data_IF_773453908782
#
_entry.id   IF_773453908782
#
_cell.length_a   1.000
_cell.length_b   1.000
_cell.length_c   1.000
_cell.angle_alpha   90.00
_cell.angle_beta   90.00
_cell.angle_gamma   90.00
#
_symmetry.space_group_name_H-M   'P 1'
#
loop_
_entity.id
_entity.type
_entity.pdbx_description
1 polymer ?
#
# COMPACT_ATOMS: atom_id res chain seq x y z
N UNK A 1 -1.06 -7.59 29.81
CA UNK A 1 0.08 -6.51 29.12
C UNK A 1 1.27 -7.18 28.05
N UNK A 2 0.80 -6.96 26.96
CA UNK A 2 1.23 -7.92 25.33
C UNK A 2 2.52 -6.80 25.31
N UNK A 3 3.74 -7.58 25.35
CA UNK A 3 5.13 -6.55 25.24
C UNK A 3 5.15 -6.69 23.85
N UNK A 4 5.43 -5.62 23.33
CA UNK A 4 6.53 -4.94 21.76
C UNK A 4 7.07 -5.33 21.85
N UNK A 5 7.18 -6.59 20.93
CA UNK A 5 8.54 -7.59 19.59
C UNK A 5 8.86 -6.08 19.38
N UNK A 6 10.19 -6.26 19.64
CA UNK A 6 11.15 -5.44 19.73
C UNK A 6 11.56 -6.03 17.92
N UNK A 7 11.70 -5.07 17.20
CA UNK A 7 11.70 -5.24 15.76
C UNK A 7 13.64 -4.98 15.82
N UNK A 8 14.21 -6.17 15.78
CA UNK A 8 15.87 -6.20 16.31
C UNK A 8 16.68 -7.08 14.82
N UNK A 9 16.52 -6.41 13.90
CA UNK A 9 17.29 -6.84 12.89
C UNK A 9 17.86 -5.86 11.89
N UNK A 10 19.03 -5.66 12.35
CA UNK A 10 19.91 -4.40 11.10
C UNK A 10 20.09 -4.40 9.39
N UNK A 11 19.11 -3.39 9.07
CA UNK A 11 19.18 -3.48 7.24
C UNK A 11 20.66 -2.85 7.34
N UNK A 12 21.32 -3.65 6.86
CA UNK A 12 22.35 -2.83 5.94
C UNK A 12 22.08 -3.37 4.40
N UNK A 13 20.79 -2.01 4.15
CA UNK A 13 20.53 -2.23 2.72
C UNK A 13 21.61 -0.70 2.63
N UNK A 14 21.79 0.10 1.32
CA UNK A 14 22.59 0.58 0.64
C UNK A 14 22.80 2.02 1.50
N UNK A 15 23.54 2.56 1.55
CA UNK A 15 23.99 3.72 3.09
C UNK A 15 23.38 4.54 2.97
N UNK A 16 22.21 4.64 4.10
CA UNK A 16 21.64 6.40 4.24
C UNK A 16 22.77 7.26 4.54
N UNK A 17 23.53 7.08 3.28
CA UNK A 17 24.73 8.95 2.79
C UNK A 17 24.01 9.47 2.02
N UNK A 18 23.24 10.99 2.80
CA UNK A 18 22.95 11.82 1.77
C UNK A 18 21.75 11.63 1.90
N UNK A 19 21.02 12.03 2.90
CA UNK A 19 19.52 12.48 3.28
C UNK A 19 19.73 13.88 3.00
N UNK A 20 19.20 14.46 2.19
CA UNK A 20 19.20 15.98 2.08
C UNK A 20 18.31 16.31 2.96
N UNK A 21 18.37 17.01 4.53
CA UNK A 21 17.51 17.11 5.16
C UNK A 21 16.95 18.61 4.72
N UNK A 22 17.11 19.44 3.90
CA UNK A 22 16.15 20.30 3.04
C UNK A 22 15.08 19.89 2.42
N UNK A 23 15.60 18.14 1.57
CA UNK A 23 14.06 18.07 1.01
C UNK A 23 13.32 17.46 2.19
N UNK A 24 13.76 16.85 2.95
CA UNK A 24 12.59 16.29 4.24
C UNK A 24 11.67 17.38 4.97
N UNK A 25 12.59 18.38 5.49
CA UNK A 25 12.30 19.82 5.96
C UNK A 25 11.25 20.69 4.74
N UNK A 26 11.32 20.64 4.08
CA UNK A 26 10.72 20.88 2.66
C UNK A 26 9.18 20.22 2.60
N UNK A 27 9.37 18.93 2.63
CA UNK A 27 8.00 18.24 2.78
C UNK A 27 7.49 18.16 3.34
N UNK A 28 7.79 18.34 4.58
CA UNK A 28 7.28 18.40 5.62
C UNK A 28 6.34 19.85 5.51
N UNK A 29 7.16 20.78 5.58
CA UNK A 29 6.74 22.13 5.18
C UNK A 29 5.48 22.31 4.64
N UNK A 30 5.41 21.89 3.08
CA UNK A 30 4.23 21.49 2.75
C UNK A 30 3.45 20.67 2.98
N UNK A 31 3.32 19.60 4.07
CA UNK A 31 2.21 19.16 4.60
C UNK A 31 1.95 19.96 5.50
N UNK A 32 2.34 20.55 6.27
CA UNK A 32 2.19 21.42 7.52
C UNK A 32 0.88 22.82 6.63
N UNK A 33 1.32 22.58 5.45
CA UNK A 33 0.66 24.01 5.04
C UNK A 33 -0.89 23.72 4.72
N UNK A 34 -1.32 22.72 3.92
CA UNK A 34 -2.47 22.09 4.56
C UNK A 34 -2.84 21.34 5.50
N UNK A 35 -2.41 20.54 6.23
CA UNK A 35 -2.75 19.91 7.36
C UNK A 35 -1.69 20.75 8.59
N UNK A 36 -2.18 21.77 9.42
CA UNK A 36 -1.20 22.37 10.29
C UNK A 36 -0.91 21.29 11.38
N UNK A 37 -2.11 20.49 11.86
CA UNK A 37 -1.30 19.48 13.24
C UNK A 37 -1.31 18.23 12.59
N UNK A 38 -0.67 18.11 11.46
CA UNK A 38 0.11 17.02 10.74
C UNK A 38 -0.72 15.90 10.73
N UNK A 39 -0.82 14.38 10.98
CA UNK A 39 -1.75 13.59 11.07
C UNK A 39 -2.60 13.77 12.06
N UNK A 40 -2.83 14.19 12.71
CA UNK A 40 -4.05 15.07 13.51
C UNK A 40 -4.54 15.46 13.30
N UNK A 41 -5.01 16.53 12.17
CA UNK A 41 -5.36 17.23 11.53
C UNK A 41 -6.89 16.87 11.36
N UNK A 42 -7.88 17.52 11.52
CA UNK A 42 -9.35 17.09 11.00
C UNK A 42 -9.69 16.77 9.82
N UNK A 43 -9.04 17.77 8.96
CA UNK A 43 -9.26 17.88 7.49
C UNK A 43 -8.80 17.00 6.63
N UNK A 44 -7.38 16.51 7.32
CA UNK A 44 -6.35 15.75 6.72
C UNK A 44 -7.12 14.27 7.31
N UNK A 45 -7.46 14.00 8.52
CA UNK A 45 -8.34 12.44 8.89
C UNK A 45 -9.85 12.54 7.59
N UNK A 46 -10.31 13.49 7.38
CA UNK A 46 -11.39 13.14 6.69
C UNK A 46 -11.31 13.22 4.72
N UNK A 47 -10.38 14.41 4.42
CA UNK A 47 -9.33 13.98 3.34
C UNK A 47 -8.88 13.45 2.70
N UNK A 48 -8.30 12.32 3.57
CA UNK A 48 -7.00 11.46 3.15
C UNK A 48 -7.18 10.24 3.77
N UNK A 49 -7.58 10.37 5.41
CA UNK A 49 -7.40 8.33 6.24
C UNK A 49 -8.74 8.18 6.27
N UNK A 50 -9.74 9.22 6.49
CA UNK A 50 -11.06 8.32 7.11
C UNK A 50 -11.48 6.83 6.03
N UNK A 51 -11.34 7.20 4.47
CA UNK A 51 -11.89 5.99 3.61
C UNK A 51 -11.22 4.97 3.38
N UNK A 52 -10.21 5.01 3.77
CA UNK A 52 -9.08 4.18 3.50
C UNK A 52 -8.86 3.37 5.25
N UNK A 53 -9.07 4.21 6.20
CA UNK A 53 -9.31 3.22 7.23
C UNK A 53 -10.79 2.29 7.44
N UNK A 54 -11.80 2.82 6.64
CA UNK A 54 -13.11 2.45 6.40
C UNK A 54 -12.69 1.14 6.00
N UNK A 55 -11.77 1.24 4.44
CA UNK A 55 -11.95 0.01 4.08
C UNK A 55 -11.03 -1.28 4.75
N UNK A 56 -9.96 -0.70 5.41
CA UNK A 56 -9.44 -1.97 6.21
C UNK A 56 -9.96 -2.36 7.05
N UNK A 57 -11.16 -1.48 8.02
CA UNK A 57 -12.21 -1.95 8.75
C UNK A 57 -12.73 -3.27 8.24
N UNK A 58 -13.64 -2.53 7.41
CA UNK A 58 -14.87 -3.92 6.18
C UNK A 58 -14.05 -4.51 5.71
N UNK A 59 -12.58 -4.46 5.77
CA UNK A 59 -11.78 -5.88 5.29
C UNK A 59 -11.41 -6.71 6.29
N UNK A 60 -11.44 -5.89 7.18
CA UNK A 60 -10.86 -7.29 8.49
C UNK A 60 -12.49 -7.57 8.76
N UNK A 61 -13.14 -7.32 9.32
CA UNK A 61 -14.86 -7.57 9.13
C UNK A 61 -14.96 -8.95 8.42
N UNK A 62 -14.90 -8.52 7.05
CA UNK A 62 -15.78 -9.62 6.09
C UNK A 62 -14.24 -10.97 5.62
N UNK A 63 -13.33 -10.08 5.65
CA UNK A 63 -11.91 -11.24 4.74
C UNK A 63 -10.74 -10.87 5.66
N UNK A 64 -10.85 -11.13 7.29
CA UNK A 64 -10.12 -10.51 8.53
C UNK A 64 -9.33 -12.36 8.41
N UNK A 65 -8.16 -12.83 8.67
CA UNK A 65 -7.46 -14.15 8.46
C UNK A 65 -7.92 -15.09 8.91
N UNK A 66 -9.10 -14.80 9.84
CA UNK A 66 -9.88 -16.11 10.38
C UNK A 66 -10.97 -16.36 9.39
N UNK A 67 -11.79 -15.42 8.72
CA UNK A 67 -12.61 -15.15 7.84
C UNK A 67 -12.43 -15.46 6.37
N UNK A 68 -11.40 -15.16 6.01
CA UNK A 68 -10.96 -15.50 4.65
C UNK A 68 -9.77 -16.68 4.72
N UNK A 69 -9.59 -17.43 5.77
CA UNK A 69 -9.28 -19.31 5.44
C UNK A 69 -10.65 -19.95 5.60
N UNK A 70 -11.54 -19.48 6.58
CA UNK A 70 -12.78 -20.23 6.52
C UNK A 70 -13.47 -20.46 5.34
N UNK A 71 -13.57 -18.92 4.60
CA UNK A 71 -14.07 -19.36 3.41
C UNK A 71 -13.14 -19.86 2.09
N UNK A 72 -11.90 -19.85 2.54
CA UNK A 72 -10.99 -20.70 1.06
C UNK A 72 -11.31 -22.23 1.29
N UNK A 73 -11.52 -22.72 2.84
CA UNK A 73 -11.32 -23.84 2.82
C UNK A 73 -13.07 -24.45 2.24
N UNK A 74 -13.66 -23.63 2.27
CA UNK A 74 -15.60 -24.22 1.59
C UNK A 74 -15.41 -24.21 0.17
N UNK A 75 -14.23 -22.77 -0.59
CA UNK A 75 -14.12 -23.01 -1.76
C UNK A 75 -14.99 -21.94 -2.25
N UNK A 76 -14.90 -20.67 -1.42
CA UNK A 76 -15.62 -19.90 -1.81
C UNK A 76 -15.24 -18.11 -2.59
N UNK A 77 -14.80 -19.10 -3.23
CA UNK A 77 -13.18 -18.31 -4.09
C UNK A 77 -14.07 -16.88 -4.36
N UNK A 78 -15.42 -16.95 -5.25
CA UNK A 78 -15.92 -15.91 -5.59
C UNK A 78 -16.64 -14.86 -4.86
N UNK A 79 -17.03 -15.72 -3.55
CA UNK A 79 -17.59 -14.52 -2.19
C UNK A 79 -16.45 -13.87 -2.06
N UNK A 80 -15.02 -14.65 -2.03
CA UNK A 80 -13.86 -13.77 -1.37
C UNK A 80 -13.58 -12.50 -2.43
N UNK A 81 -13.40 -12.77 -4.31
CA UNK A 81 -13.11 -11.90 -4.86
C UNK A 81 -13.74 -10.68 -5.35
N UNK A 82 -15.50 -11.09 -4.89
CA UNK A 82 -16.74 -9.91 -4.79
C UNK A 82 -16.33 -9.08 -3.54
N UNK A 83 -16.07 -9.63 -2.50
CA UNK A 83 -15.90 -8.82 -1.18
C UNK A 83 -14.49 -8.00 -1.54
N UNK A 84 -13.25 -8.28 -2.11
CA UNK A 84 -12.25 -7.26 -2.34
C UNK A 84 -12.33 -6.60 -3.41
N UNK A 85 -13.59 -6.74 -4.10
CA UNK A 85 -13.35 -5.51 -5.58
C UNK A 85 -14.44 -4.67 -4.99
N UNK A 86 -15.65 -5.41 -3.98
CA UNK A 86 -16.31 -4.09 -3.33
C UNK A 86 -15.89 -3.67 -2.17
N UNK A 87 -15.09 -3.89 -1.61
CA UNK A 87 -13.93 -3.10 -0.31
C UNK A 87 -13.11 -1.93 -1.52
N UNK A 88 -12.30 -2.29 -2.07
CA UNK A 88 -11.79 -1.79 -3.18
C UNK A 88 -12.47 -0.41 -3.72
N UNK A 89 -13.67 -0.97 -4.77
CA UNK A 89 -14.19 -0.18 -5.20
C UNK A 89 -14.87 1.33 -4.54
N UNK A 90 -15.02 1.22 -3.20
CA UNK A 90 -14.85 2.29 -2.15
C UNK A 90 -14.04 3.30 -1.52
N UNK A 91 -13.01 2.94 -2.31
CA UNK A 91 -12.01 3.90 -2.06
C UNK A 91 -11.19 4.27 -3.75
N UNK A 92 -10.39 5.60 -3.63
CA UNK A 92 -10.02 5.85 -4.68
C UNK A 92 -8.73 5.68 -5.07
N UNK A 93 -8.30 4.92 -4.89
CA UNK A 93 -6.89 4.22 -4.70
C UNK A 93 -6.19 3.67 -6.20
N UNK A 94 -7.11 2.74 -6.58
CA UNK A 94 -7.05 2.36 -7.76
C UNK A 94 -8.10 3.08 -8.98
N UNK A 95 -7.04 3.10 -10.61
CA UNK A 95 -8.20 4.05 -11.69
C UNK A 95 -8.67 3.23 -12.23
N UNK A 96 -10.02 4.04 -12.84
CA UNK A 96 -11.28 2.82 -13.91
C UNK A 96 -10.66 1.71 -14.28
N UNK A 97 -9.54 1.89 -15.07
CA UNK A 97 -8.94 0.58 -15.63
C UNK A 97 -9.02 -0.63 -15.16
N UNK A 98 -8.05 -0.15 -13.81
CA UNK A 98 -7.24 -0.78 -13.20
C UNK A 98 -8.21 -1.77 -12.72
N UNK A 99 -9.83 -1.11 -11.75
CA UNK A 99 -10.34 -1.59 -11.72
C UNK A 99 -11.74 -2.38 -12.61
N UNK A 100 -11.39 -2.10 -13.80
CA UNK A 100 -11.94 -2.81 -14.88
C UNK A 100 -11.36 -4.37 -14.65
N UNK A 101 -10.06 -4.27 -15.13
CA UNK A 101 -9.03 -5.55 -15.27
C UNK A 101 -9.10 -6.25 -13.85
N UNK A 102 -9.55 -5.86 -12.84
CA UNK A 102 -9.54 -6.50 -11.60
C UNK A 102 -10.74 -7.26 -11.62
N UNK A 103 -12.17 -6.77 -12.05
CA UNK A 103 -13.36 -7.05 -12.28
C UNK A 103 -13.30 -8.80 -13.25
N UNK A 104 -12.69 -7.98 -14.45
CA UNK A 104 -12.81 -9.07 -15.48
C UNK A 104 -11.45 -10.45 -15.47
N UNK A 105 -10.53 -9.88 -14.67
CA UNK A 105 -9.94 -10.65 -14.34
C UNK A 105 -10.77 -11.91 -13.10
N UNK A 106 -11.00 -11.52 -12.24
CA UNK A 106 -11.75 -12.64 -11.27
C UNK A 106 -13.36 -12.85 -11.76
N UNK A 107 -13.44 -12.46 -13.22
CA UNK A 107 -14.77 -13.19 -13.39
C UNK A 107 -15.15 -14.12 -13.61
N UNK A 108 -13.85 -15.71 -13.98
CA UNK A 108 -13.54 -16.43 -14.01
C UNK A 108 -13.67 -17.53 -12.98
N UNK A 109 -14.44 -18.90 -12.96
CA UNK A 109 -13.91 -19.42 -11.57
C UNK A 109 -12.62 -19.61 -11.21
N UNK A 110 -11.91 -20.19 -12.12
CA UNK A 110 -10.46 -19.93 -12.27
C UNK A 110 -9.48 -19.12 -11.62
N UNK A 111 -9.80 -17.38 -12.26
CA UNK A 111 -9.36 -16.63 -11.68
C UNK A 111 -9.56 -16.24 -10.52
N UNK A 112 -10.95 -16.11 -10.31
CA UNK A 112 -11.33 -16.06 -8.84
C UNK A 112 -10.31 -16.47 -7.45
N UNK A 113 -10.20 -18.54 -7.61
CA UNK A 113 -9.80 -19.16 -7.20
C UNK A 113 -8.18 -18.47 -6.92
N UNK A 114 -7.48 -18.63 -8.20
CA UNK A 114 -6.20 -17.86 -8.44
C UNK A 114 -6.18 -16.66 -7.26
N UNK A 115 -7.06 -15.35 -7.80
CA UNK A 115 -6.99 -14.28 -7.12
C UNK A 115 -7.12 -14.60 -5.33
N UNK A 116 -8.31 -15.48 -4.99
CA UNK A 116 -8.25 -15.64 -3.40
C UNK A 116 -7.14 -16.15 -2.37
N UNK A 117 -6.83 -17.63 -3.44
CA UNK A 117 -5.78 -18.19 -2.81
C UNK A 117 -4.57 -17.47 -2.47
N UNK A 118 -4.09 -17.06 -3.60
CA UNK A 118 -2.60 -16.45 -4.08
C UNK A 118 -2.65 -14.52 -2.69
N UNK A 119 -3.61 -14.51 -3.23
CA UNK A 119 -4.21 -12.86 -2.05
C UNK A 119 -3.87 -13.45 -0.60
N UNK A 120 -4.61 -14.55 -0.36
CA UNK A 120 -4.05 -15.22 1.17
C UNK A 120 -2.99 -15.70 1.41
N UNK A 121 -2.64 -15.93 0.67
CA UNK A 121 -1.02 -16.50 0.88
C UNK A 121 -0.11 -15.36 0.87
N UNK A 122 -0.48 -14.16 -0.16
CA UNK A 122 0.13 -13.17 0.25
C UNK A 122 0.38 -12.29 1.75
N UNK A 123 -1.17 -12.18 1.97
CA UNK A 123 -1.32 -10.96 3.17
C UNK A 123 -1.34 -12.13 5.01
N UNK A 124 -0.93 -13.56 4.41
CA UNK A 124 -1.18 -14.37 6.17
C UNK A 124 -0.71 -15.45 5.80
N UNK A 125 -0.62 -15.85 4.80
CA UNK A 125 0.55 -17.09 4.65
C UNK A 125 2.04 -16.95 5.07
N UNK A 126 2.61 -18.01 5.36
CA UNK A 126 4.37 -18.31 5.95
C UNK A 126 5.34 -17.87 5.06
N UNK A 127 6.52 -17.73 5.64
CA UNK A 127 7.52 -17.48 4.45
C UNK A 127 7.92 -16.11 4.57
N UNK A 128 8.98 -15.48 4.09
CA UNK A 128 9.23 -14.35 4.08
C UNK A 128 8.80 -13.43 2.77
N UNK A 129 8.51 -11.73 3.40
CA UNK A 129 7.29 -10.59 2.66
C UNK A 129 8.31 -11.05 0.73
N UNK A 130 9.72 -11.20 0.69
CA UNK A 130 10.16 -11.22 -0.02
C UNK A 130 9.42 -12.58 -1.42
N UNK A 131 9.04 -13.89 -0.57
CA UNK A 131 8.76 -15.05 -1.65
C UNK A 131 6.91 -14.40 -1.69
N UNK A 132 6.75 -13.89 -0.86
CA UNK A 132 5.21 -14.14 -0.98
C UNK A 132 4.44 -12.95 -2.02
N UNK A 133 5.33 -11.92 -1.52
CA UNK A 133 5.10 -11.13 -2.97
C UNK A 133 5.46 -10.99 -4.12
N UNK A 134 6.47 -11.89 -4.53
CA UNK A 134 6.63 -12.75 -5.54
C UNK A 134 6.05 -13.38 -6.17
N UNK A 135 5.54 -14.49 -5.37
CA UNK A 135 4.56 -15.58 -5.65
C UNK A 135 2.78 -15.01 -6.18
N UNK A 136 2.76 -13.65 -5.39
CA UNK A 136 1.80 -12.50 -5.68
C UNK A 136 2.16 -11.99 -7.08
N UNK A 137 3.34 -11.37 -7.21
CA UNK A 137 3.31 -11.15 -8.61
C UNK A 137 3.25 -11.56 -10.06
N UNK A 138 3.69 -13.12 -9.65
CA UNK A 138 3.52 -14.18 -10.62
C UNK A 138 1.67 -14.67 -10.89
N UNK A 139 1.08 -14.41 -9.69
CA UNK A 139 -0.45 -14.76 -9.51
C UNK A 139 -1.10 -13.99 -10.52
N UNK A 140 -0.68 -12.40 -10.23
CA UNK A 140 -1.18 -11.46 -11.00
C UNK A 140 -1.01 -11.34 -12.59
N UNK A 141 0.68 -12.11 -13.14
CA UNK A 141 0.25 -12.01 -14.31
C UNK A 141 -0.54 -13.19 -14.91
N UNK A 142 -0.35 -14.33 -14.32
CA UNK A 142 -1.25 -15.38 -14.63
C UNK A 142 -2.89 -15.22 -14.53
N UNK A 143 -3.65 -14.39 -13.74
CA UNK A 143 -4.56 -14.09 -13.67
C UNK A 143 -5.09 -13.77 -15.54
N UNK A 144 -6.45 -13.54 -16.08
CA UNK A 144 -6.80 -12.91 -16.78
C UNK A 144 -6.86 -11.84 -17.40
N UNK A 145 -6.06 -11.35 -18.71
CA UNK A 145 -5.83 -9.81 -18.89
C UNK A 145 -6.59 -10.02 -20.50
N UNK A 146 -7.81 -9.16 -20.36
CA UNK A 146 -8.93 -9.18 -21.46
C UNK A 146 -8.44 -7.89 -21.99
N UNK A 147 -8.09 -6.60 -21.65
CA UNK A 147 -8.38 -5.39 -21.98
C UNK A 147 -6.98 -4.40 -21.80
N UNK A 148 -6.92 -4.68 -19.91
CA UNK A 148 -5.97 -3.62 -19.53
C UNK A 148 -4.84 -5.08 -18.49
N UNK A 149 -3.67 -4.34 -18.42
CA UNK A 149 -3.01 -5.28 -17.48
C UNK A 149 -3.39 -5.36 -16.34
N UNK A 150 -3.01 -6.48 -15.59
CA UNK A 150 -3.71 -6.60 -13.96
C UNK A 150 -2.33 -6.65 -13.07
N UNK A 151 -1.49 -7.17 -14.10
CA UNK A 151 0.39 -6.84 -13.13
C UNK A 151 0.34 -5.20 -13.66
N UNK A 152 0.50 -4.64 -12.63
CA UNK A 152 0.65 -2.91 -12.15
C UNK A 152 1.30 -2.66 -11.22
N UNK A 153 1.65 -1.75 -10.56
CA UNK A 153 1.82 -1.61 -9.24
C UNK A 153 0.76 -1.34 -8.44
N UNK A 154 -0.19 -0.51 -8.90
CA UNK A 154 -1.33 -0.14 -7.91
C UNK A 154 -2.16 -1.45 -7.58
N UNK A 155 -2.39 -2.48 -8.47
CA UNK A 155 -2.49 -3.75 -8.27
C UNK A 155 -2.13 -4.84 -7.33
N UNK A 156 -0.71 -4.50 -7.66
CA UNK A 156 0.48 -5.58 -6.93
C UNK A 156 0.35 -4.94 -5.58
N UNK A 157 -0.31 -3.71 -4.97
CA UNK A 157 0.09 -2.83 -3.85
C UNK A 157 -1.02 -2.96 -3.08
N UNK A 158 -2.67 -2.79 -3.57
CA UNK A 158 -3.83 -2.36 -3.23
C UNK A 158 -3.66 -3.01 -1.65
N UNK A 159 -3.89 -4.25 -2.35
CA UNK A 159 -4.74 -5.34 -1.02
C UNK A 159 -3.56 -5.50 -0.03
N UNK A 160 -2.82 -5.15 0.29
CA UNK A 160 -1.79 -5.70 0.69
C UNK A 160 -2.47 -4.24 2.17
N UNK A 161 -2.24 -2.92 0.72
CA UNK A 161 -2.12 -1.62 2.06
C UNK A 161 -3.74 -1.86 2.67
N UNK A 162 -4.84 -2.28 1.97
CA UNK A 162 -5.99 -2.52 2.30
C UNK A 162 -6.22 -3.19 3.98
N UNK A 163 -5.74 -4.58 3.75
CA UNK A 163 -6.16 -5.46 4.40
C UNK A 163 -4.91 -5.13 5.67
N UNK A 164 -3.57 -4.88 5.38
CA UNK A 164 -3.01 -4.59 6.07
C UNK A 164 -1.94 -3.39 6.48
N UNK A 165 -2.63 -2.59 6.37
CA UNK A 165 -1.63 -0.88 6.37
C UNK A 165 -0.70 -0.73 7.53
N UNK A 166 -0.39 -1.80 8.47
CA UNK A 166 0.41 -1.72 9.44
C UNK A 166 1.76 -2.18 8.53
N UNK A 167 1.73 -2.86 7.51
CA UNK A 167 3.01 -3.79 7.08
C UNK A 167 3.29 -3.22 5.52
N UNK A 168 1.97 -3.35 4.90
CA UNK A 168 2.09 -2.98 3.26
C UNK A 168 1.80 -1.67 2.95
N UNK A 169 2.26 -0.55 2.34
CA UNK A 169 2.52 0.04 1.71
C UNK A 169 2.05 0.18 0.31
N UNK A 170 0.61 1.29 -0.53
CA UNK A 170 0.38 1.63 -1.63
C UNK A 170 1.44 2.41 -2.53
N UNK A 171 1.70 1.98 -3.76
CA UNK A 171 2.49 2.28 -4.31
C UNK A 171 1.76 3.09 -5.88
N UNK A 172 1.94 4.47 -6.18
CA UNK A 172 1.19 4.90 -7.19
C UNK A 172 2.50 5.84 -7.90
N UNK A 173 2.60 5.03 -8.99
CA UNK A 173 4.21 5.72 -9.49
C UNK A 173 4.61 6.80 -9.84
N UNK A 174 3.61 7.53 -10.24
CA UNK A 174 3.82 8.76 -10.60
C UNK A 174 3.90 9.62 -9.87
N UNK A 175 3.03 10.02 -8.87
CA UNK A 175 2.86 10.54 -7.67
C UNK A 175 4.35 10.36 -6.48
N UNK A 176 4.37 9.08 -5.88
CA UNK A 176 5.53 8.83 -5.66
C UNK A 176 6.84 9.08 -6.19
N UNK A 177 7.22 9.16 -6.89
CA UNK A 177 8.55 9.34 -7.70
C UNK A 177 8.79 10.52 -7.89
N UNK A 178 7.76 11.73 -8.07
CA UNK A 178 7.81 13.19 -7.70
C UNK A 178 7.66 13.45 -6.21
N UNK A 179 7.02 12.90 -5.44
CA UNK A 179 7.56 12.65 -4.10
C UNK A 179 9.04 12.15 -3.43
N UNK A 180 9.79 10.92 -3.83
CA UNK A 180 11.03 11.13 -4.16
C UNK A 180 11.89 12.27 -4.20
N UNK A 181 11.40 12.50 -5.33
CA UNK A 181 12.63 13.82 -6.15
C UNK A 181 12.20 14.52 -4.76
N UNK A 182 11.47 15.23 -4.39
CA UNK A 182 11.11 16.54 -3.88
C UNK A 182 11.79 16.00 -2.16
N UNK A 183 11.86 15.00 -2.08
CA UNK A 183 12.25 14.56 -0.83
C UNK A 183 14.14 14.13 -0.89
N UNK A 184 14.33 13.81 -2.10
CA UNK A 184 15.66 14.15 -2.55
C UNK A 184 16.50 12.44 -2.17
N UNK A 185 15.17 11.59 -2.41
CA UNK A 185 15.30 10.16 -2.57
C UNK A 185 15.44 9.28 -3.45
N UNK A 186 16.59 9.02 -4.12
CA UNK A 186 16.79 7.89 -5.02
C UNK A 186 15.83 6.85 -4.71
N UNK A 187 14.54 6.94 -5.45
CA UNK A 187 13.70 5.56 -6.10
C UNK A 187 14.14 5.08 -7.49
N UNK A 188 14.72 4.22 -7.59
CA UNK A 188 14.60 3.34 -8.90
C UNK A 188 13.52 2.79 -9.18
N UNK A 189 12.79 3.32 -10.07
CA UNK A 189 11.43 3.18 -10.74
C UNK A 189 12.09 2.57 -12.24
N UNK A 190 11.17 1.16 -11.89
CA UNK A 190 10.77 0.60 -12.99
C UNK A 190 9.60 0.05 -12.98
N UNK A 191 8.80 0.23 -14.29
CA UNK A 191 7.13 0.12 -14.60
C UNK A 191 7.03 -1.67 -14.31
N UNK A 192 7.68 -2.17 -14.45
CA UNK A 192 7.27 -3.74 -14.11
C UNK A 192 7.34 -3.82 -12.68
N UNK A 193 6.69 -4.05 -11.80
CA UNK A 193 6.45 -4.37 -10.59
C UNK A 193 7.31 -5.81 -10.43
N UNK A 194 8.19 -5.08 -9.20
CA UNK A 194 9.44 -6.42 -8.82
C UNK A 194 9.57 -6.23 -6.78
N UNK A 195 9.98 -7.43 -6.31
CA UNK A 195 10.28 -7.21 -5.00
C UNK A 195 11.51 -6.25 -4.48
N UNK A 196 11.92 -5.99 -5.75
CA UNK A 196 13.26 -4.94 -5.11
C UNK A 196 12.72 -3.30 -5.52
N UNK A 197 11.92 -3.12 -6.43
CA UNK A 197 11.30 -2.05 -6.17
C UNK A 197 10.58 -2.12 -5.08
N UNK A 198 9.52 -2.57 -4.62
CA UNK A 198 8.64 -2.62 -3.32
C UNK A 198 9.31 -2.63 -2.25
N UNK A 199 10.93 -3.09 -1.99
CA UNK A 199 11.48 -2.90 -0.76
C UNK A 199 12.14 -1.66 -1.25
N UNK A 200 12.57 -0.94 -1.84
CA UNK A 200 13.10 0.50 -2.16
C UNK A 200 11.64 1.40 -1.36
N UNK A 201 10.61 1.01 -1.56
CA UNK A 201 9.66 1.64 -1.64
C UNK A 201 8.91 1.58 0.12
N UNK A 202 9.40 0.78 0.17
CA UNK A 202 9.74 0.58 2.05
C UNK A 202 10.68 1.01 2.74
N UNK A 203 11.42 1.03 2.29
CA UNK A 203 12.79 1.51 2.79
C UNK A 203 12.44 2.98 2.69
N UNK A 204 11.84 4.30 1.04
CA UNK A 204 11.55 5.59 1.32
C UNK A 204 10.66 5.75 2.64
N UNK A 205 9.59 5.00 2.94
CA UNK A 205 8.46 5.23 3.81
C UNK A 205 9.15 4.95 5.38
N UNK A 206 10.16 4.10 5.58
CA UNK A 206 10.71 4.03 6.27
C UNK A 206 12.02 5.53 6.80
N UNK A 207 11.93 5.67 6.17
CA UNK A 207 12.88 7.43 6.19
C UNK A 207 12.16 8.26 6.41
N UNK A 208 10.96 8.47 5.67
CA UNK A 208 9.91 9.20 5.86
C UNK A 208 9.22 9.39 7.57
N UNK A 209 8.89 8.03 7.91
CA UNK A 209 8.51 7.90 9.11
C UNK A 209 9.81 8.15 9.85
N UNK A 210 10.71 7.97 9.99
CA UNK A 210 12.16 8.26 11.04
C UNK A 210 12.53 9.80 11.18
N UNK A 211 12.36 10.49 10.40
CA UNK A 211 12.44 11.80 9.83
C UNK A 211 11.09 12.38 10.49
N UNK A 212 9.62 12.29 10.42
CA UNK A 212 8.83 12.83 10.83
C UNK A 212 8.10 12.61 12.49
N UNK A 213 8.32 11.20 12.84
CA UNK A 213 7.75 10.65 14.14
C UNK A 213 8.41 11.75 15.28
N UNK A 214 9.38 12.57 15.06
CA UNK A 214 9.96 13.57 16.37
C UNK A 214 9.17 14.49 16.40
N UNK A 215 8.07 14.72 15.64
CA UNK A 215 7.72 16.31 15.74
C UNK A 215 6.48 16.09 15.99
N UNK A 216 5.53 17.19 16.92
CA UNK A 216 4.17 16.85 17.40
C UNK A 216 3.76 16.59 16.05
N UNK A 217 2.23 15.91 16.26
CA UNK A 217 1.47 15.91 15.41
C UNK A 217 1.55 15.18 14.20
N UNK A 218 2.99 14.16 14.07
CA UNK A 218 3.49 13.63 13.23
C UNK A 218 3.86 12.34 12.94
N UNK A 219 3.62 11.69 14.05
CA UNK A 219 3.67 10.29 14.74
C UNK A 219 2.79 9.12 13.87
N UNK A 220 3.12 8.63 12.25
CA UNK A 220 2.31 8.05 11.89
C UNK A 220 2.46 6.51 12.47
N UNK A 221 0.50 6.68 12.74
CA UNK A 221 0.33 5.17 13.34
C UNK A 221 0.33 3.84 12.19
N UNK A 222 0.65 3.90 10.54
CA UNK A 222 0.96 2.91 9.65
C UNK A 222 0.94 3.19 8.33
N UNK A 223 1.25 2.48 7.38
CA UNK A 223 1.58 3.25 5.96
C UNK A 223 0.26 4.04 5.58
N UNK A 224 -0.68 4.12 5.99
CA UNK A 224 -2.04 5.42 5.78
C UNK A 224 -1.07 6.71 5.86
N UNK A 225 -0.73 6.73 7.17
CA UNK A 225 -0.52 8.31 7.29
C UNK A 225 0.72 8.10 6.05
N UNK A 226 2.01 7.43 6.31
CA UNK A 226 2.78 7.59 5.14
C UNK A 226 2.64 7.63 3.83
N UNK A 227 1.63 7.10 3.53
CA UNK A 227 1.09 7.25 1.91
C UNK A 227 0.76 8.56 1.37
N UNK A 228 -0.43 8.77 2.52
CA UNK A 228 -0.89 10.11 2.46
C UNK A 228 0.29 11.22 2.24
N UNK A 229 1.26 11.27 3.43
CA UNK A 229 2.04 12.05 3.10
C UNK A 229 2.66 12.12 1.66
N UNK A 230 3.04 10.97 1.25
CA UNK A 230 3.69 11.10 0.01
C UNK A 230 2.73 11.45 -1.20
N UNK A 231 1.15 11.43 -0.97
CA UNK A 231 0.25 12.00 -2.08
C UNK A 231 0.27 12.99 -1.97
N UNK A 232 0.38 14.11 -0.66
CA UNK A 232 0.59 15.16 -0.82
C UNK A 232 1.73 15.82 -1.65
N UNK A 233 2.75 15.64 -1.23
CA UNK A 233 4.07 15.73 -2.16
C UNK A 233 3.64 15.77 -3.45
N UNK A 234 3.24 14.75 -4.21
CA UNK A 234 3.07 14.15 -5.52
C UNK A 234 1.89 14.57 -6.45
N UNK A 235 0.61 14.71 -5.71
CA UNK A 235 -0.54 14.51 -6.35
C UNK A 235 -1.03 15.77 -7.01
N UNK A 236 -1.70 16.61 -8.00
CA UNK A 236 -1.83 17.43 -9.17
C UNK A 236 -2.39 18.69 -8.06
N UNK A 237 -3.72 17.81 -7.25
CA UNK A 237 -4.65 18.43 -6.27
C UNK A 237 -3.86 19.24 -5.33
N UNK A 238 -2.60 19.29 -5.15
CA UNK A 238 -1.63 19.92 -3.93
C UNK A 238 -0.56 20.39 -4.83
N UNK A 239 -0.85 20.67 -5.88
CA UNK A 239 0.52 21.38 -6.99
C UNK A 239 -0.34 22.80 -7.05
N UNK A 240 -0.08 23.49 -6.12
CA UNK A 240 0.00 25.20 -6.01
C UNK A 240 0.93 25.70 -7.27
#
# INVERSE_FOLDING_TARGET
MARLASLSTPLAGPRAGNVNYLGAARCRRRFELYYPEGFEDETYLVAERSYKERATLEWNQELGPAAFRKLLARGEFRHIADVAVRVESRTNLLFSFEKMALRDAVKTPAGARLFATELYAFLYGPGSQQRKFNDWLEALRDLPQLRSPVLTWPMATVFGFIARPEKHIFFKPRVTQRAARAYAFDLHYDARPSWAGYQQLLTFAAVIRRDLDRRPGFKARDFIDLQSFIWVQGADEYGG
#
